data_IF_222466375367
#
_entry.id   IF_222466375367
#
_cell.length_a   1.000
_cell.length_b   1.000
_cell.length_c   1.000
_cell.angle_alpha   90.00
_cell.angle_beta   90.00
_cell.angle_gamma   90.00
#
_symmetry.space_group_name_H-M   'P 1'
#
loop_
_entity.id
_entity.type
_entity.pdbx_description
1 polymer ?
#
# COMPACT_ATOMS: atom_id res chain seq x y z
N UNK A 1 -4.33 7.89 -22.40
CA UNK A 1 -3.72 9.28 -22.42
C UNK A 1 -3.12 9.54 -20.84
N UNK A 2 -1.83 9.39 -20.31
CA UNK A 2 -1.42 9.80 -19.07
C UNK A 2 -1.56 11.14 -19.00
N UNK A 3 -2.27 11.03 -17.24
CA UNK A 3 -2.09 12.31 -16.92
C UNK A 3 -1.16 12.52 -15.48
N UNK A 4 -0.98 13.79 -15.21
CA UNK A 4 0.23 14.01 -14.36
C UNK A 4 -0.60 14.53 -13.10
N UNK A 5 0.18 14.54 -11.87
CA UNK A 5 -0.82 15.87 -11.07
C UNK A 5 0.36 15.85 -10.11
N UNK A 6 0.43 16.87 -9.67
CA UNK A 6 1.54 16.86 -7.83
C UNK A 6 0.81 17.09 -7.30
N UNK A 7 0.39 16.76 -5.68
CA UNK A 7 0.05 16.82 -4.64
C UNK A 7 0.03 18.06 -3.84
N UNK A 8 -0.65 18.71 -3.07
CA UNK A 8 0.30 20.19 -2.44
C UNK A 8 1.26 19.68 -1.26
N UNK A 9 1.39 18.28 -1.35
CA UNK A 9 2.26 17.91 0.02
C UNK A 9 3.60 17.28 -1.39
N UNK A 10 3.73 17.49 -2.56
CA UNK A 10 4.80 17.23 -3.25
C UNK A 10 4.42 15.48 -3.88
N UNK A 11 3.67 15.06 -3.79
CA UNK A 11 3.56 13.73 -4.26
C UNK A 11 2.98 13.45 -5.52
N UNK A 12 4.23 13.07 -6.50
CA UNK A 12 3.82 12.72 -8.00
C UNK A 12 2.53 12.08 -8.19
N UNK A 13 0.81 12.01 -8.79
CA UNK A 13 0.34 11.38 -8.98
C UNK A 13 -0.24 10.93 -10.40
N UNK A 14 -0.02 9.80 -11.05
CA UNK A 14 0.66 9.44 -12.51
C UNK A 14 -1.04 8.56 -12.36
N UNK A 15 -2.43 9.18 -13.44
CA UNK A 15 -3.39 8.62 -13.78
C UNK A 15 -3.37 8.40 -15.26
N UNK A 16 -4.28 6.73 -15.60
CA UNK A 16 -4.63 6.85 -17.23
C UNK A 16 -6.10 6.65 -16.69
N UNK A 17 -7.15 6.94 -17.37
CA UNK A 17 -8.22 6.93 -17.81
C UNK A 17 -8.58 5.31 -18.72
N UNK A 18 -9.31 4.35 -18.83
CA UNK A 18 -9.32 3.28 -19.44
C UNK A 18 -10.94 3.03 -19.17
N UNK A 19 -11.71 3.99 -20.09
CA UNK A 19 -13.43 3.92 -19.80
C UNK A 19 -13.78 2.51 -20.45
N UNK A 20 -13.29 2.10 -20.97
CA UNK A 20 -13.82 0.75 -21.34
C UNK A 20 -13.60 -0.20 -20.97
N UNK A 21 -12.94 -0.25 -19.16
CA UNK A 21 -13.17 -1.31 -18.20
C UNK A 21 -13.55 -0.83 -17.44
N UNK A 22 -13.87 -1.93 -16.38
CA UNK A 22 -14.99 -1.99 -15.44
C UNK A 22 -13.60 -2.25 -13.98
N UNK A 23 -12.85 -2.49 -14.71
CA UNK A 23 -11.19 -2.84 -13.35
C UNK A 23 -10.38 -1.82 -13.23
N UNK A 24 -9.95 -1.29 -11.75
CA UNK A 24 -8.73 -0.25 -11.95
C UNK A 24 -7.65 -0.44 -10.97
N UNK A 25 -6.90 -0.54 -11.54
CA UNK A 25 -5.42 -0.54 -10.60
C UNK A 25 -4.45 0.65 -10.30
N UNK A 26 -4.29 0.63 -8.51
CA UNK A 26 -3.35 1.44 -8.04
C UNK A 26 -2.74 0.63 -7.10
N UNK A 27 -1.71 1.63 -7.54
CA UNK A 27 0.14 1.41 -7.17
C UNK A 27 0.42 2.62 -6.20
N UNK A 28 1.42 2.12 -5.06
CA UNK A 28 1.43 3.32 -4.45
C UNK A 28 3.51 3.00 -4.92
N UNK A 29 4.18 3.56 -4.82
CA UNK A 29 5.38 3.31 -5.02
C UNK A 29 6.58 3.96 -3.99
N UNK A 30 7.18 3.76 -2.83
CA UNK A 30 8.21 3.79 -1.95
C UNK A 30 9.66 3.74 -2.35
N UNK A 31 10.37 5.05 -2.65
CA UNK A 31 11.77 5.08 -3.27
C UNK A 31 12.68 4.32 -1.49
N UNK A 32 11.73 2.89 -1.12
CA UNK A 32 12.76 2.47 -0.27
C UNK A 32 13.09 0.56 -0.17
N UNK A 33 14.04 0.23 -0.28
CA UNK A 33 14.09 -1.42 -0.27
C UNK A 33 15.59 -2.05 0.36
N UNK A 34 15.68 -2.75 0.02
CA UNK A 34 16.59 -4.06 0.73
C UNK A 34 18.20 -3.44 0.57
N UNK A 35 18.52 -2.53 -0.86
CA UNK A 35 20.10 -1.86 -1.18
C UNK A 35 20.14 -0.39 -0.07
N UNK A 36 19.11 -0.19 0.49
CA UNK A 36 19.26 0.98 1.45
C UNK A 36 19.64 0.68 2.47
N UNK A 37 19.36 -0.51 2.96
CA UNK A 37 19.72 -0.66 4.18
C UNK A 37 20.69 -0.83 4.98
N UNK A 38 21.43 -0.59 5.96
CA UNK A 38 22.33 -0.99 6.27
C UNK A 38 22.60 -2.85 7.02
N UNK A 39 23.86 -2.95 7.32
CA UNK A 39 23.36 -4.29 7.91
C UNK A 39 22.97 -4.44 9.12
N UNK A 40 23.07 -3.67 9.94
CA UNK A 40 21.91 -3.63 10.96
C UNK A 40 20.16 -3.23 10.78
N UNK A 41 20.22 -2.47 9.46
CA UNK A 41 18.99 -2.63 8.96
C UNK A 41 18.11 -3.92 8.57
N UNK A 42 19.28 -4.88 8.25
CA UNK A 42 18.79 -5.71 7.08
C UNK A 42 17.70 -6.32 7.56
N UNK A 43 16.75 -6.58 6.72
CA UNK A 43 15.21 -6.90 6.57
C UNK A 43 14.26 -6.27 7.13
N UNK A 44 14.77 -5.12 7.16
CA UNK A 44 13.97 -3.40 7.49
C UNK A 44 12.85 -3.27 6.30
N UNK A 45 12.94 -3.14 5.31
CA UNK A 45 11.90 -3.05 4.24
C UNK A 45 11.03 -3.69 4.27
N UNK A 46 11.12 -5.04 4.61
CA UNK A 46 10.37 -6.51 4.11
C UNK A 46 9.36 -6.10 5.39
N UNK A 47 10.05 -5.66 6.95
CA UNK A 47 9.77 -6.01 7.60
C UNK A 47 8.38 -5.42 8.04
N UNK A 48 8.56 -3.61 7.48
CA UNK A 48 7.47 -2.30 7.19
C UNK A 48 6.44 -3.28 6.44
N UNK A 49 6.80 -3.42 4.95
CA UNK A 49 5.86 -4.33 4.19
C UNK A 49 4.84 -4.78 4.84
N UNK A 50 5.42 -5.90 5.73
CA UNK A 50 5.02 -6.47 6.47
C UNK A 50 3.66 -6.01 6.91
N UNK A 51 4.53 -5.22 8.24
CA UNK A 51 3.77 -4.71 9.08
C UNK A 51 2.27 -3.63 8.42
N UNK A 52 2.40 -3.24 7.63
CA UNK A 52 1.67 -2.44 7.03
C UNK A 52 0.10 -2.94 7.03
N UNK A 53 0.50 -4.14 6.95
CA UNK A 53 -1.23 -5.22 6.98
C UNK A 53 -1.58 -5.76 8.13
N UNK A 54 -0.85 -4.84 9.49
CA UNK A 54 -0.68 -5.54 10.57
C UNK A 54 -1.69 -4.76 11.83
N UNK A 55 -2.59 -3.88 10.90
CA UNK A 55 -3.06 -2.93 11.34
C UNK A 55 -2.82 -1.21 11.49
N UNK A 56 -3.72 -0.40 12.33
CA UNK A 56 -3.58 0.67 11.97
C UNK A 56 -4.13 1.44 13.12
N UNK A 57 -3.55 3.18 13.25
CA UNK A 57 -4.38 3.18 14.76
C UNK A 57 -6.29 3.17 14.34
N UNK A 58 -6.67 3.04 13.56
CA UNK A 58 -8.08 3.23 13.12
C UNK A 58 -8.95 1.75 13.05
N UNK A 59 -7.52 0.78 12.43
CA UNK A 59 -7.88 -0.69 11.70
C UNK A 59 -7.13 -1.67 12.72
N UNK A 60 -7.84 -2.89 12.76
CA UNK A 60 -7.00 -4.26 13.61
C UNK A 60 -6.61 -4.62 12.62
N UNK A 61 -5.69 -5.57 12.48
CA UNK A 61 -5.75 -6.97 11.36
C UNK A 61 -6.72 -7.15 11.22
N UNK A 62 -7.60 -8.30 11.31
CA UNK A 62 -8.58 -8.67 11.14
C UNK A 62 -9.57 -7.47 10.15
N UNK A 63 -9.50 -5.99 10.63
CA UNK A 63 -10.36 -5.44 9.96
C UNK A 63 -10.18 -4.93 8.44
N UNK A 64 -8.45 -4.83 8.58
CA UNK A 64 -7.78 -4.82 7.34
C UNK A 64 -7.96 -6.06 6.41
N UNK A 65 -7.80 -7.23 6.85
CA UNK A 65 -8.11 -8.33 6.35
C UNK A 65 -9.70 -8.76 5.72
N UNK A 66 -10.83 -8.10 6.36
CA UNK A 66 -12.15 -7.82 6.17
C UNK A 66 -12.09 -7.26 4.79
N UNK A 67 -12.28 -5.88 5.11
CA UNK A 67 -12.02 -4.54 3.65
C UNK A 67 -11.52 -5.03 2.87
N UNK A 68 -9.94 -6.00 2.62
CA UNK A 68 -9.51 -6.08 0.99
C UNK A 68 -10.63 -7.17 0.95
N UNK A 69 -11.26 -8.23 1.51
CA UNK A 69 -12.17 -9.27 1.24
C UNK A 69 -12.98 -8.76 0.43
N UNK A 70 -13.59 -7.46 1.30
CA UNK A 70 -15.06 -7.17 0.80
C UNK A 70 -14.72 -6.20 -0.47
N UNK A 71 -13.57 -5.79 -0.92
CA UNK A 71 -13.51 -5.21 -2.17
C UNK A 71 -13.20 -5.87 -3.77
N UNK A 72 -13.11 -7.21 -3.03
CA UNK A 72 -13.54 -8.45 -4.49
C UNK A 72 -12.42 -8.31 -5.01
N UNK A 73 -11.39 -7.39 -4.89
CA UNK A 73 -10.27 -7.93 -6.34
C UNK A 73 -8.94 -8.33 -5.06
N UNK A 74 -8.00 -7.68 -5.53
CA UNK A 74 -6.30 -8.43 -4.81
C UNK A 74 -5.89 -6.84 -4.59
N UNK A 75 -5.29 -7.34 -3.05
CA UNK A 75 -4.34 -6.14 -2.50
C UNK A 75 -3.47 -6.49 -2.08
N UNK A 76 -2.07 -6.81 -2.16
CA UNK A 76 -1.13 -6.66 -2.22
C UNK A 76 0.27 -6.11 -2.31
N UNK A 77 1.33 -6.30 -1.71
CA UNK A 77 2.47 -5.31 -1.89
C UNK A 77 4.00 -6.38 -1.95
N UNK A 78 5.15 -5.71 -2.71
CA UNK A 78 6.08 -6.29 -3.29
C UNK A 78 7.88 -5.39 -2.39
N UNK A 79 8.51 -6.03 -1.57
CA UNK A 79 9.74 -5.36 -1.71
C UNK A 79 10.56 -5.92 -2.36
N UNK A 80 11.44 -5.33 -3.14
CA UNK A 80 12.37 -5.58 -4.27
C UNK A 80 13.63 -4.51 -3.48
N UNK A 81 14.76 -4.21 -4.40
CA UNK A 81 16.24 -4.02 -3.49
C UNK A 81 16.03 -2.55 -3.59
N UNK A 82 15.35 -1.61 -4.35
CA UNK A 82 15.58 0.01 -4.56
C UNK A 82 13.70 0.31 -4.09
N UNK A 83 12.56 -0.67 -4.81
CA UNK A 83 11.30 -0.11 -4.50
C UNK A 83 10.61 -1.04 -3.84
N UNK A 84 10.04 -0.67 -3.04
CA UNK A 84 8.57 -1.10 -2.35
C UNK A 84 7.32 -0.43 -2.90
N UNK A 85 6.47 -1.37 -3.11
CA UNK A 85 5.38 -1.14 -3.98
C UNK A 85 4.05 -1.66 -3.49
N UNK A 86 2.99 -1.15 -3.02
CA UNK A 86 2.00 -1.82 -2.72
C UNK A 86 0.53 -1.11 -3.42
N UNK A 87 0.06 -2.14 -3.76
CA UNK A 87 -0.98 -2.69 -4.92
C UNK A 87 -2.16 -2.87 -4.87
N UNK A 88 -3.25 -2.57 -5.03
CA UNK A 88 -4.79 -2.92 -5.59
C UNK A 88 -5.12 -3.13 -7.18
N UNK A 89 -5.94 -4.29 -7.08
CA UNK A 89 -6.80 -4.30 -8.72
C UNK A 89 -7.92 -4.78 -7.75
N UNK A 90 -8.86 -3.60 -8.16
CA UNK A 90 -10.15 -3.92 -7.46
C UNK A 90 -11.40 -3.49 -8.70
N UNK A 91 -12.44 -3.57 -8.89
CA UNK A 91 -13.73 -3.23 -9.14
C UNK A 91 -13.64 -1.23 -9.54
N UNK A 92 -13.97 -0.43 -10.32
CA UNK A 92 -13.77 0.99 -10.86
C UNK A 92 -14.52 1.52 -9.34
N UNK A 93 -15.75 0.88 -9.06
CA UNK A 93 -16.41 2.10 -8.14
C UNK A 93 -15.94 1.96 -6.80
N UNK A 94 -14.93 0.56 -6.41
CA UNK A 94 -14.15 0.54 -5.22
C UNK A 94 -12.90 1.12 -5.00
N UNK A 95 -12.72 2.06 -6.42
CA UNK A 95 -11.28 2.28 -6.09
C UNK A 95 -11.26 3.73 -4.99
N UNK A 96 -12.02 4.55 -4.69
CA UNK A 96 -11.76 5.30 -3.32
C UNK A 96 -11.80 4.49 -2.37
N UNK A 97 -12.72 3.41 -1.73
CA UNK A 97 -12.18 2.68 -0.75
C UNK A 97 -10.84 2.06 -1.27
N UNK A 98 -10.19 1.53 -1.64
CA UNK A 98 -8.89 1.26 -1.76
C UNK A 98 -7.69 1.84 -2.21
N UNK A 99 -8.16 3.34 -2.25
CA UNK A 99 -7.26 4.48 -1.84
C UNK A 99 -6.99 5.27 -0.33
N UNK A 100 -8.21 4.88 0.56
CA UNK A 100 -8.59 5.25 1.83
C UNK A 100 -7.91 3.90 2.51
N UNK A 101 -8.39 2.50 2.07
CA UNK A 101 -7.54 1.62 3.09
C UNK A 101 -5.58 1.58 3.15
N UNK A 102 -5.54 1.57 1.21
CA UNK A 102 -3.78 1.75 1.35
C UNK A 102 -3.28 2.87 2.17
N UNK A 103 -3.72 4.41 2.00
CA UNK A 103 -3.30 5.74 3.12
C UNK A 103 -3.37 5.42 4.06
N UNK A 104 -4.01 4.40 4.91
CA UNK A 104 -4.08 4.50 6.37
C UNK A 104 -3.43 3.25 6.65
N UNK A 105 -3.13 2.81 5.69
CA UNK A 105 -1.96 1.73 6.11
C UNK A 105 -0.55 1.99 6.16
N UNK A 106 -0.43 2.88 4.87
CA UNK A 106 1.37 3.55 4.90
C UNK A 106 0.98 5.06 5.81
N UNK A 107 0.13 5.07 6.21
CA UNK A 107 0.63 6.48 6.96
C UNK A 107 0.39 6.51 8.68
N UNK A 108 -0.79 5.35 8.85
CA UNK A 108 -1.07 5.26 10.25
C UNK A 108 -0.68 3.74 10.59
N UNK A 109 0.40 2.99 10.05
CA UNK A 109 0.44 2.04 10.84
C UNK A 109 0.84 1.68 12.14
N UNK A 110 0.20 0.51 12.93
CA UNK A 110 0.89 0.17 14.12
C UNK A 110 1.48 -0.91 14.29
N UNK A 111 2.32 -0.59 15.15
CA UNK A 111 3.45 -1.07 15.57
C UNK A 111 3.00 -2.14 16.63
N UNK A 112 2.51 -2.71 16.84
CA UNK A 112 2.07 -3.67 18.32
C UNK A 112 3.73 -4.47 18.53
N UNK A 113 3.56 -4.21 20.00
CA UNK A 113 4.94 -5.31 20.63
C UNK A 113 4.56 -6.89 20.10
N UNK A 114 3.23 -7.19 20.25
CA UNK A 114 3.02 -8.84 20.18
C UNK A 114 3.34 -8.97 18.13
N UNK A 115 2.89 -8.00 17.64
CA UNK A 115 3.02 -8.72 15.91
C UNK A 115 4.90 -7.78 15.63
N UNK A 116 5.92 -7.43 16.71
CA UNK A 116 7.01 -7.60 16.20
C UNK A 116 7.31 -8.15 16.65
N UNK A 117 7.56 -9.04 17.32
CA UNK A 117 8.41 -10.30 18.01
C UNK A 117 7.88 -11.60 17.22
N UNK A 118 6.97 -11.45 16.27
CA UNK A 118 6.28 -12.28 15.13
C UNK A 118 7.56 -12.68 14.06
#
# INVERSE_FOLDING_TARGET
MIHTHVLSNGLPLLMERLPYLRSASLGVFVKAGSIMETPEESGLSHFIEHMAFKGTATRSTRQIAEEIDMLGGNVNAATSKTITSYYARITDKDLGKAIGLLADMLINPRFEQGEFEK
#
